data_IF_787969061366
#
_entry.id   IF_787969061366
#
_cell.length_a   1.000
_cell.length_b   1.000
_cell.length_c   1.000
_cell.angle_alpha   90.00
_cell.angle_beta   90.00
_cell.angle_gamma   90.00
#
_symmetry.space_group_name_H-M   'P 1'
#
loop_
_entity.id
_entity.type
_entity.pdbx_description
1 polymer ?
#
# COMPACT_ATOMS: atom_id res chain seq x y z
N UNK A 1 -0.17 14.72 12.16
CA UNK A 1 0.08 14.17 10.84
C UNK A 1 -0.76 15.67 10.18
N UNK A 2 -0.36 16.02 9.15
CA UNK A 2 -0.81 17.13 8.31
C UNK A 2 -1.93 17.04 7.65
N UNK A 3 -2.41 15.70 7.57
CA UNK A 3 -3.23 15.44 6.54
C UNK A 3 -4.62 15.21 7.01
N UNK A 4 -5.15 15.96 7.94
CA UNK A 4 -6.36 16.56 8.21
C UNK A 4 -7.10 17.02 7.08
N UNK A 5 -8.47 17.32 7.39
CA UNK A 5 -9.02 18.17 6.50
C UNK A 5 -8.77 19.18 6.01
N UNK A 6 -7.54 19.99 6.66
CA UNK A 6 -6.99 21.39 5.90
C UNK A 6 -6.07 21.00 4.92
N UNK A 7 -5.86 20.07 4.30
CA UNK A 7 -5.28 20.00 2.84
C UNK A 7 -3.80 20.09 2.92
N UNK A 8 -3.21 19.70 2.37
CA UNK A 8 -1.47 19.56 2.08
C UNK A 8 -0.97 21.05 2.80
N UNK A 9 0.31 21.08 3.21
CA UNK A 9 1.12 22.21 3.46
C UNK A 9 1.88 22.61 2.64
N UNK A 10 2.44 23.62 2.61
CA UNK A 10 2.70 24.16 2.07
C UNK A 10 4.47 23.62 1.93
N UNK A 11 5.09 23.62 0.41
CA UNK A 11 4.40 24.38 -1.34
C UNK A 11 3.30 23.44 -1.53
N UNK A 12 2.88 22.22 -0.77
CA UNK A 12 2.40 21.23 -1.61
C UNK A 12 0.53 21.51 -1.92
N UNK A 13 0.61 22.42 -1.06
CA UNK A 13 -1.01 22.53 -1.10
C UNK A 13 -1.34 23.85 -2.43
N UNK A 14 -0.21 24.46 -3.11
CA UNK A 14 -0.47 24.99 -4.26
C UNK A 14 0.28 24.88 -5.54
N UNK A 15 1.76 23.85 -5.08
CA UNK A 15 2.59 23.31 -6.00
C UNK A 15 2.47 22.01 -6.62
N UNK A 16 1.44 21.65 -7.69
CA UNK A 16 1.37 20.89 -8.00
C UNK A 16 2.33 19.65 -8.31
N UNK A 17 3.21 19.76 -8.91
CA UNK A 17 4.39 19.48 -9.24
C UNK A 17 5.19 19.07 -7.78
N UNK A 18 4.97 19.63 -7.10
CA UNK A 18 6.05 19.28 -5.67
C UNK A 18 4.97 18.10 -4.95
N UNK A 19 3.73 18.15 -4.84
CA UNK A 19 2.62 17.19 -4.79
C UNK A 19 2.92 16.09 -4.98
N UNK A 20 2.97 15.96 -6.68
CA UNK A 20 3.24 15.19 -7.03
C UNK A 20 4.31 14.02 -6.69
N UNK A 21 5.59 14.81 -6.36
CA UNK A 21 6.73 14.26 -5.94
C UNK A 21 6.38 13.13 -4.09
N UNK A 22 5.28 13.53 -3.59
CA UNK A 22 4.73 13.50 -2.67
C UNK A 22 4.38 11.94 -2.77
N UNK A 23 3.63 11.26 -3.59
CA UNK A 23 3.15 9.84 -4.07
C UNK A 23 4.40 9.29 -5.14
N UNK A 24 5.46 10.05 -5.44
CA UNK A 24 6.01 8.85 -5.85
C UNK A 24 7.53 8.65 -4.52
N UNK A 25 7.63 9.84 -3.57
CA UNK A 25 8.28 8.91 -2.73
C UNK A 25 7.45 8.22 -1.71
N UNK A 26 6.73 8.45 -1.91
CA UNK A 26 5.60 7.52 -0.54
C UNK A 26 5.78 5.67 -1.37
N UNK A 27 5.62 5.67 -2.87
CA UNK A 27 5.68 4.60 -3.30
C UNK A 27 7.08 3.80 -3.61
N UNK A 28 8.43 4.90 -3.86
CA UNK A 28 10.36 4.59 -3.49
C UNK A 28 9.93 3.74 -2.39
N UNK A 29 9.10 4.19 -1.28
CA UNK A 29 9.49 4.01 0.10
C UNK A 29 9.11 2.64 0.48
N UNK A 30 7.91 2.40 -0.14
CA UNK A 30 7.37 0.59 -0.34
C UNK A 30 8.47 -0.60 -0.95
N UNK A 31 8.55 0.47 -2.10
CA UNK A 31 9.75 -0.29 -3.26
C UNK A 31 11.28 -0.74 -3.33
N UNK A 32 11.60 0.62 -2.36
CA UNK A 32 12.42 0.14 -1.23
C UNK A 32 12.73 -0.54 -0.34
N UNK A 33 11.99 -0.59 0.96
CA UNK A 33 11.61 -1.57 1.91
C UNK A 33 11.62 -2.91 1.33
N UNK A 34 10.72 -3.16 -0.09
CA UNK A 34 10.44 -4.91 -0.55
C UNK A 34 12.21 -4.87 -1.01
N UNK A 35 13.09 -4.61 -1.40
CA UNK A 35 14.42 -4.78 -1.65
C UNK A 35 15.30 -5.21 -0.39
N UNK A 36 14.92 -4.75 1.53
CA UNK A 36 15.82 -5.32 1.97
C UNK A 36 16.23 -6.46 2.39
N UNK A 37 17.41 -7.12 2.40
CA UNK A 37 17.56 -8.34 2.47
C UNK A 37 17.24 -8.45 4.14
N UNK A 38 16.12 -8.44 4.56
CA UNK A 38 15.41 -9.23 5.85
C UNK A 38 16.47 -9.88 6.61
N UNK A 39 16.97 -11.13 5.69
CA UNK A 39 17.60 -12.25 6.68
C UNK A 39 19.03 -11.92 6.95
N UNK A 40 19.70 -10.64 6.41
CA UNK A 40 21.16 -10.23 6.52
C UNK A 40 21.15 -9.37 7.52
N UNK A 41 19.72 -8.54 7.75
CA UNK A 41 19.54 -7.78 9.43
C UNK A 41 19.24 -8.69 9.99
N UNK A 42 19.02 -9.83 10.17
CA UNK A 42 18.20 -10.69 11.36
C UNK A 42 16.85 -10.25 11.75
N UNK A 43 15.74 -10.69 10.52
CA UNK A 43 14.68 -10.54 10.82
C UNK A 43 14.04 -11.45 10.55
N UNK A 44 14.49 -12.44 11.04
CA UNK A 44 13.82 -14.06 10.42
C UNK A 44 12.71 -14.42 11.09
N UNK A 45 12.66 -13.78 12.25
CA UNK A 45 11.45 -13.89 13.48
C UNK A 45 10.16 -12.92 13.06
N UNK A 46 10.48 -11.73 11.93
CA UNK A 46 9.40 -10.69 11.98
C UNK A 46 8.79 -11.73 11.06
N UNK A 47 8.32 -12.61 10.14
CA UNK A 47 7.26 -13.05 9.92
C UNK A 47 7.56 -14.55 9.32
N UNK A 48 6.63 -15.29 8.47
CA UNK A 48 6.31 -16.40 8.13
C UNK A 48 6.42 -16.41 6.46
N UNK A 49 7.55 -16.32 5.35
CA UNK A 49 6.75 -15.80 4.09
C UNK A 49 6.48 -17.48 3.28
N UNK A 50 6.93 -18.49 4.26
CA UNK A 50 6.47 -19.91 2.98
C UNK A 50 4.94 -19.61 3.88
N UNK A 51 3.91 -20.01 1.77
CA UNK A 51 2.58 -20.28 2.54
C UNK A 51 1.75 -19.23 2.74
N UNK A 52 2.33 -18.09 2.85
CA UNK A 52 1.92 -16.67 3.13
C UNK A 52 0.52 -16.35 2.84
N UNK A 53 0.34 -16.38 1.47
CA UNK A 53 -1.20 -16.42 1.07
C UNK A 53 -1.90 -16.91 1.48
N UNK A 54 -1.52 -18.46 0.86
CA UNK A 54 -2.48 -19.60 1.96
C UNK A 54 -2.97 -19.46 3.19
N UNK A 55 -2.24 -18.56 4.17
CA UNK A 55 -3.46 -18.28 5.33
C UNK A 55 -3.70 -16.99 5.35
N UNK A 56 -3.93 -16.55 4.39
CA UNK A 56 -4.38 -14.99 4.65
C UNK A 56 -6.22 -14.93 4.98
N UNK A 57 -6.49 -15.57 3.75
CA UNK A 57 -8.20 -15.57 4.33
C UNK A 57 -8.60 -15.82 5.14
N UNK A 58 -7.62 -17.14 6.01
CA UNK A 58 -8.19 -17.99 7.21
C UNK A 58 -8.43 -16.93 8.04
N UNK A 59 -7.01 -16.47 7.87
CA UNK A 59 -6.46 -15.84 9.32
C UNK A 59 -7.09 -14.84 9.89
N UNK A 60 -7.74 -14.19 8.19
CA UNK A 60 -8.59 -13.10 8.36
C UNK A 60 -10.11 -13.38 8.63
N UNK A 61 -10.53 -14.16 7.97
CA UNK A 61 -12.08 -14.85 8.39
C UNK A 61 -11.92 -14.92 10.13
N UNK A 62 -10.97 -16.04 10.81
CA UNK A 62 -10.95 -16.10 11.77
C UNK A 62 -11.10 -14.97 12.64
N UNK A 63 -10.20 -13.96 12.15
CA UNK A 63 -10.00 -12.36 13.01
C UNK A 63 -11.49 -12.09 12.97
N UNK A 64 -12.15 -11.64 11.39
CA UNK A 64 -13.39 -10.80 11.78
C UNK A 64 -14.52 -11.86 12.09
N UNK A 65 -14.62 -12.92 12.40
CA UNK A 65 -15.50 -13.87 13.14
C UNK A 65 -15.40 -13.23 14.88
N UNK A 66 -14.49 -12.82 15.62
CA UNK A 66 -14.49 -12.66 16.71
C UNK A 66 -14.92 -10.79 16.80
N UNK A 67 -14.34 -10.38 16.25
CA UNK A 67 -15.15 -8.90 16.15
C UNK A 67 -16.21 -8.12 15.33
N UNK A 68 -16.43 -9.17 14.39
CA UNK A 68 -17.94 -8.84 14.06
C UNK A 68 -19.15 -8.84 14.37
N UNK A 69 -19.78 -7.38 14.32
CA UNK A 69 -21.16 -6.68 14.93
C UNK A 69 -22.42 -7.22 14.12
N UNK A 70 -22.47 -7.51 12.75
CA UNK A 70 -23.07 -7.52 11.81
C UNK A 70 -22.74 -8.69 11.08
N UNK A 71 -23.75 -9.08 10.22
CA UNK A 71 -23.49 -9.66 9.11
C UNK A 71 -22.90 -8.96 7.76
N UNK A 72 -22.44 -9.36 7.29
CA UNK A 72 -21.12 -8.95 6.12
C UNK A 72 -21.44 -9.47 4.49
N UNK A 73 -22.34 -9.02 3.70
CA UNK A 73 -23.03 -9.73 2.57
C UNK A 73 -21.75 -9.30 1.72
N UNK A 74 -21.58 -11.06 1.39
CA UNK A 74 -20.35 -10.52 -0.03
C UNK A 74 -19.27 -11.50 0.23
N UNK A 75 -19.09 -11.31 1.38
CA UNK A 75 -18.12 -11.94 2.76
C UNK A 75 -17.32 -13.72 1.97
N UNK A 76 -18.37 -13.76 2.31
CA UNK A 76 -17.80 -15.59 1.62
C UNK A 76 -17.90 -15.73 -0.18
N UNK A 77 -18.44 -15.06 -0.99
CA UNK A 77 -18.10 -14.43 -2.56
C UNK A 77 -16.63 -14.37 -2.11
N UNK A 78 -15.65 -12.92 -1.71
CA UNK A 78 -14.73 -12.28 -1.58
C UNK A 78 -13.55 -13.50 -1.36
N UNK A 79 -13.70 -14.05 -0.27
CA UNK A 79 -13.28 -15.30 0.48
C UNK A 79 -13.08 -16.16 -0.68
N UNK A 80 -14.05 -16.59 -1.28
CA UNK A 80 -13.79 -18.11 -2.28
C UNK A 80 -12.73 -17.32 -3.31
N UNK A 81 -12.92 -15.92 -3.97
CA UNK A 81 -12.72 -15.45 -5.12
C UNK A 81 -11.10 -15.38 -4.69
N UNK A 82 -10.69 -14.78 -3.45
CA UNK A 82 -9.14 -14.66 -2.91
C UNK A 82 -8.91 -15.79 -3.12
N UNK A 83 -9.24 -17.05 -2.62
CA UNK A 83 -8.89 -18.61 -2.36
C UNK A 83 -8.23 -18.80 -3.70
N UNK A 84 -9.25 -18.72 -5.17
CA UNK A 84 -9.43 -19.46 -6.12
C UNK A 84 -8.43 -18.69 -7.04
N UNK A 85 -8.10 -17.27 -6.33
CA UNK A 85 -6.84 -16.26 -7.32
C UNK A 85 -6.02 -15.59 -6.42
N UNK A 86 -4.97 -16.70 -5.53
CA UNK A 86 -4.00 -16.38 -4.98
C UNK A 86 -3.03 -16.42 -5.66
N UNK A 87 -2.38 -15.28 -5.69
CA UNK A 87 -0.63 -15.91 -6.38
C UNK A 87 0.05 -16.88 -6.16
N UNK A 88 0.46 -17.53 -7.17
CA UNK A 88 1.66 -19.18 -7.25
C UNK A 88 2.33 -18.83 -6.87
N UNK A 89 3.02 -17.62 -7.04
CA UNK A 89 4.40 -17.22 -7.03
C UNK A 89 4.46 -15.61 -6.45
N UNK A 90 5.72 -15.46 -5.73
CA UNK A 90 5.69 -14.34 -4.81
C UNK A 90 7.52 -13.80 -4.25
N UNK A 91 8.22 -13.19 -4.68
CA UNK A 91 8.85 -13.00 -3.89
C UNK A 91 8.86 -12.34 -2.57
N UNK A 92 9.12 -13.07 -1.33
CA UNK A 92 9.30 -12.56 -0.24
C UNK A 92 9.55 -11.28 0.09
N UNK A 93 9.45 -10.27 0.73
CA UNK A 93 10.27 -9.16 1.53
C UNK A 93 9.42 -8.23 2.65
N UNK A 94 10.08 -7.48 2.81
CA UNK A 94 9.30 -6.84 4.68
C UNK A 94 7.94 -6.04 3.86
N UNK A 95 7.54 -6.00 4.80
CA UNK A 95 5.92 -5.21 4.41
C UNK A 95 5.68 -4.45 5.63
N UNK A 96 4.99 -3.81 5.71
CA UNK A 96 4.67 -2.71 6.50
C UNK A 96 3.39 -3.00 7.43
N UNK A 97 2.15 -3.37 6.40
CA UNK A 97 1.12 -3.84 6.64
C UNK A 97 -0.23 -3.07 6.96
N UNK A 98 -0.03 -1.85 6.86
CA UNK A 98 -0.97 -0.54 6.64
C UNK A 98 0.07 0.81 6.49
N UNK A 99 0.70 0.70 4.90
CA UNK A 99 1.54 1.90 4.65
C UNK A 99 0.36 3.11 3.61
N UNK A 100 0.58 3.66 4.32
CA UNK A 100 -0.43 4.71 4.13
C UNK A 100 0.50 6.66 4.09
N UNK A 101 0.00 7.47 3.44
CA UNK A 101 0.36 8.65 4.02
C UNK A 101 0.59 8.95 5.60
N UNK A 102 -0.91 8.55 6.08
CA UNK A 102 -0.98 8.73 7.73
C UNK A 102 0.20 8.46 8.38
N UNK A 103 1.36 6.81 7.91
CA UNK A 103 1.87 5.99 8.74
C UNK A 103 3.61 6.65 7.35
N UNK A 104 3.60 7.55 7.41
CA UNK A 104 4.98 8.20 6.84
C UNK A 104 5.15 9.37 6.76
N UNK A 105 6.42 9.97 7.13
CA UNK A 105 6.49 11.23 7.60
C UNK A 105 7.50 11.97 6.35
N UNK A 106 7.27 12.75 5.94
CA UNK A 106 8.43 14.07 5.21
C UNK A 106 9.41 14.99 5.58
N UNK A 107 10.52 15.41 5.05
CA UNK A 107 11.36 16.94 5.73
C UNK A 107 10.11 17.50 4.96
N UNK A 108 10.47 18.67 5.37
CA UNK A 108 9.46 20.02 5.27
C UNK A 108 10.34 20.85 3.91
N UNK A 109 9.66 21.30 3.04
CA UNK A 109 9.46 21.95 1.92
C UNK A 109 9.64 20.71 0.80
N UNK A 110 9.76 21.41 -0.73
CA UNK A 110 9.96 20.76 -2.05
C UNK A 110 11.58 20.77 -2.03
N UNK A 111 12.15 19.79 -2.81
CA UNK A 111 11.48 18.29 -3.63
C UNK A 111 10.77 17.88 -2.44
N UNK A 112 9.64 17.21 -2.22
CA UNK A 112 9.58 15.99 -1.50
C UNK A 112 10.46 14.52 -1.16
N UNK A 113 10.93 14.75 -0.07
CA UNK A 113 11.87 13.40 0.47
C UNK A 113 10.91 12.79 1.73
N UNK A 114 10.89 11.62 1.75
CA UNK A 114 10.57 10.26 2.22
C UNK A 114 11.57 10.21 3.75
N UNK A 115 11.29 10.69 5.02
CA UNK A 115 11.94 10.88 6.02
C UNK A 115 12.22 9.46 7.00
N UNK A 116 10.63 9.20 7.17
CA UNK A 116 10.94 7.85 8.04
C UNK A 116 9.46 7.23 7.86
N UNK A 117 9.20 6.09 7.62
CA UNK A 117 7.94 4.75 7.98
C UNK A 117 7.74 4.71 9.55
N UNK A 118 6.47 5.31 9.91
CA UNK A 118 6.12 4.65 11.23
C UNK A 118 4.76 4.06 11.17
N UNK A 119 4.62 3.54 12.57
CA UNK A 119 3.61 2.38 13.12
C UNK A 119 3.62 1.32 12.88
N UNK A 120 4.86 0.40 13.14
CA UNK A 120 5.33 -0.79 12.35
C UNK A 120 4.67 -2.04 13.38
N UNK A 121 3.34 -1.71 13.58
CA UNK A 121 2.53 -2.77 14.67
C UNK A 121 1.94 -4.12 13.36
N UNK A 122 1.82 -3.60 12.40
CA UNK A 122 1.43 -4.48 11.42
C UNK A 122 2.69 -5.39 10.58
N UNK A 123 3.99 -4.65 10.78
CA UNK A 123 4.90 -5.07 10.13
C UNK A 123 5.10 -6.60 10.25
N UNK A 124 5.44 -7.19 9.03
CA UNK A 124 6.01 -8.43 8.52
C UNK A 124 6.77 -9.01 7.69
N UNK A 125 7.38 -10.04 7.47
CA UNK A 125 7.89 -10.88 5.96
C UNK A 125 6.94 -11.52 5.39
N UNK A 126 6.45 -10.82 4.16
CA UNK A 126 5.14 -11.49 3.04
C UNK A 126 5.42 -11.06 2.26
N UNK A 127 3.95 -10.62 1.07
CA UNK A 127 4.33 -10.35 0.42
C UNK A 127 4.35 -8.75 0.08
N UNK A 128 5.03 -8.23 -0.32
CA UNK A 128 5.53 -6.43 -0.42
C UNK A 128 4.42 -5.86 -1.45
N UNK A 129 3.90 -6.57 -2.52
CA UNK A 129 2.98 -6.30 -3.26
C UNK A 129 1.28 -5.86 -2.41
N UNK A 130 1.25 -6.62 -0.97
CA UNK A 130 -0.04 -5.87 -0.18
C UNK A 130 0.16 -4.82 -0.07
N UNK A 131 1.06 -4.02 0.22
CA UNK A 131 1.20 -2.67 0.69
C UNK A 131 1.20 -1.79 -0.41
N UNK A 132 1.58 -1.82 -1.71
CA UNK A 132 1.39 -1.82 -2.82
C UNK A 132 -0.06 -1.47 -3.53
N UNK A 133 -1.10 -2.43 -2.62
CA UNK A 133 -2.58 -2.61 -3.19
C UNK A 133 -3.30 -1.66 -2.62
N UNK A 134 -2.49 -1.75 -1.42
CA UNK A 134 -3.03 -0.79 0.02
C UNK A 134 -3.13 0.55 -0.72
N UNK A 135 -2.03 0.91 -1.08
CA UNK A 135 -1.54 2.30 -1.64
C UNK A 135 -2.62 2.49 -2.64
N UNK A 136 -2.46 1.76 -3.75
CA UNK A 136 -3.12 2.04 -5.04
C UNK A 136 -4.80 1.31 -4.82
N UNK A 137 -5.35 1.47 -3.99
CA UNK A 137 -7.05 0.73 -3.35
C UNK A 137 -7.82 2.26 -3.50
N UNK A 138 -7.12 3.23 -3.04
CA UNK A 138 -7.79 4.40 -3.16
C UNK A 138 -7.69 5.45 -4.06
N UNK A 139 -6.83 4.91 -5.06
CA UNK A 139 -6.11 5.46 -5.91
C UNK A 139 -7.07 5.61 -7.35
N UNK A 140 -7.67 7.19 -7.97
CA UNK A 140 -8.73 6.66 -9.00
C UNK A 140 -7.43 6.29 -10.34
N UNK A 141 -8.40 5.44 -11.20
CA UNK A 141 -8.15 4.19 -11.62
C UNK A 141 -8.05 5.65 -13.22
N UNK A 142 -7.16 5.14 -14.30
CA UNK A 142 -7.31 5.91 -15.44
C UNK A 142 -8.54 6.08 -16.38
N UNK A 143 -9.59 4.47 -15.68
CA UNK A 143 -11.06 4.13 -16.68
C UNK A 143 -12.17 5.06 -15.96
N UNK A 144 -11.60 5.56 -14.81
CA UNK A 144 -12.71 6.54 -14.01
C UNK A 144 -13.31 7.22 -14.49
N UNK A 145 -15.00 7.13 -14.19
CA UNK A 145 -15.39 8.15 -15.07
C UNK A 145 -15.61 9.52 -14.10
N UNK A 146 -15.45 10.93 -14.31
CA UNK A 146 -15.58 11.81 -13.83
C UNK A 146 -16.79 12.00 -12.41
N UNK A 147 -16.50 11.84 -11.53
CA UNK A 147 -17.43 11.94 -10.11
C UNK A 147 -17.76 10.59 -9.61
N UNK A 148 -16.78 9.91 -10.30
CA UNK A 148 -16.43 8.78 -8.77
C UNK A 148 -15.75 8.88 -7.77
N UNK A 149 -16.62 9.26 -6.70
CA UNK A 149 -16.02 9.65 -5.88
C UNK A 149 -15.16 8.57 -4.66
N UNK A 150 -13.71 8.83 -4.96
CA UNK A 150 -12.99 7.28 -3.94
C UNK A 150 -12.73 8.25 -2.94
N UNK A 151 -12.60 6.99 -1.97
CA UNK A 151 -12.60 7.70 -0.27
C UNK A 151 -11.50 7.78 0.58
N UNK A 152 -10.95 8.73 -0.64
CA UNK A 152 -9.46 9.24 -0.26
C UNK A 152 -10.04 10.37 0.75
N UNK A 153 -9.15 10.13 2.12
CA UNK A 153 -8.73 10.91 2.71
C UNK A 153 -7.89 11.98 2.78
N UNK A 154 -7.23 11.89 1.68
CA UNK A 154 -6.35 13.01 0.88
C UNK A 154 -6.74 13.85 -0.29
N UNK A 155 -6.44 14.99 -0.51
CA UNK A 155 -6.95 15.95 -2.06
C UNK A 155 -5.52 15.22 -3.00
N UNK A 156 -6.31 14.68 -4.15
CA UNK A 156 -5.87 14.05 -5.31
C UNK A 156 -5.39 14.70 -6.29
N UNK A 157 -5.93 16.07 -6.45
CA UNK A 157 -5.91 16.89 -7.09
C UNK A 157 -4.25 16.86 -7.54
N UNK A 158 -4.00 17.06 -8.51
CA UNK A 158 -2.20 16.55 -9.10
C UNK A 158 -1.80 15.73 -9.06
N UNK A 159 -1.86 14.77 -7.97
CA UNK A 159 -1.42 13.33 -8.29
C UNK A 159 -1.07 12.63 -9.31
N UNK A 160 -0.06 11.40 -9.68
CA UNK A 160 -0.11 10.55 -10.62
C UNK A 160 -1.29 9.74 -10.94
N UNK A 161 -1.67 9.33 -11.80
CA UNK A 161 -2.08 8.20 -12.00
C UNK A 161 -1.80 7.12 -11.37
N UNK A 162 -3.14 6.14 -10.61
CA UNK A 162 -2.74 4.75 -10.68
C UNK A 162 -1.70 3.72 -11.43
N UNK A 163 -1.27 4.05 -13.17
CA UNK A 163 -0.78 3.50 -13.72
C UNK A 163 0.57 3.99 -13.95
N UNK A 164 0.91 5.53 -13.66
CA UNK A 164 2.44 6.15 -13.10
C UNK A 164 2.60 5.18 -11.72
N UNK A 165 2.33 4.88 -10.77
CA UNK A 165 2.66 4.63 -9.50
C UNK A 165 3.07 3.09 -9.78
N UNK A 166 2.13 2.72 -9.91
CA UNK A 166 2.53 0.63 -10.79
C UNK A 166 3.75 0.69 -11.27
N UNK A 167 4.04 1.68 -12.58
CA UNK A 167 5.45 1.72 -13.66
C UNK A 167 6.09 2.34 -12.15
N UNK A 168 6.06 3.11 -11.77
CA UNK A 168 7.09 3.56 -10.60
C UNK A 168 7.69 2.49 -9.78
N UNK A 169 6.50 1.64 -9.24
CA UNK A 169 6.73 0.75 -8.18
C UNK A 169 7.56 -0.49 -8.91
N UNK A 170 7.58 -0.60 -9.79
CA UNK A 170 7.79 -2.08 -10.49
C UNK A 170 9.54 -1.00 -11.28
N UNK A 171 9.61 -0.74 -11.94
CA UNK A 171 11.14 0.18 -11.69
C UNK A 171 11.63 0.13 -10.56
N UNK A 172 11.53 0.94 -9.38
CA UNK A 172 12.64 1.31 -8.60
C UNK A 172 12.82 -0.69 -7.41
N UNK A 173 11.56 -1.25 -7.49
CA UNK A 173 11.59 -2.29 -7.15
C UNK A 173 12.13 -3.35 -7.39
N UNK A 174 12.19 -3.64 -9.30
CA UNK A 174 12.49 -4.25 -10.00
C UNK A 174 11.38 -5.66 -9.84
N UNK A 175 10.44 -5.57 -9.38
CA UNK A 175 9.06 -6.42 -8.91
C UNK A 175 7.80 -6.29 -10.35
N UNK A 176 7.45 -7.40 -10.87
CA UNK A 176 6.39 -7.06 -11.73
C UNK A 176 5.05 -6.96 -11.01
N UNK A 177 4.00 -6.18 -11.18
CA UNK A 177 2.83 -5.92 -11.07
C UNK A 177 1.44 -6.28 -11.41
N UNK A 178 1.61 -6.91 -12.63
CA UNK A 178 0.56 -7.70 -13.50
C UNK A 178 -0.48 -7.86 -13.06
N UNK A 179 -0.45 -8.64 -11.43
CA UNK A 179 -1.29 -9.33 -10.89
C UNK A 179 -1.61 -8.17 -9.52
N UNK A 180 -1.81 -7.11 -10.14
CA UNK A 180 -1.92 -5.95 -8.38
C UNK A 180 -3.43 -5.77 -8.34
N UNK A 181 -4.49 -5.96 -9.35
CA UNK A 181 -5.54 -6.26 -9.08
C UNK A 181 -5.97 -7.57 -7.97
N UNK A 182 -5.13 -8.54 -7.37
CA UNK A 182 -5.64 -9.45 -6.50
C UNK A 182 -5.35 -9.11 -5.15
N UNK A 183 -4.62 -7.85 -4.83
CA UNK A 183 -3.99 -6.81 -3.58
C UNK A 183 -5.42 -5.75 -3.35
#
# INVERSE_FOLDING_TARGET
>A
SPMGRKGWPAPFDTDLEARKGLAYELVDGIALLSKVDWRAKGLDDLGRPDGFHERQVDRWTAFLERIKGRELPGFEVAAAWLRAHKPLDYVPGIMHGDYQFANVMFRDGAPARLAAIVDWEMGTVGDPKLDLGWVVHGWPDDTDAPGDEFASYVDMTGMPSRSELLARYAEVSGRQVDDIDYY
#
